data_IF_149966568005
#
_entry.id   IF_149966568005
#
_cell.length_a   1.000
_cell.length_b   1.000
_cell.length_c   1.000
_cell.angle_alpha   90.00
_cell.angle_beta   90.00
_cell.angle_gamma   90.00
#
_symmetry.space_group_name_H-M   'P 1'
#
loop_
_entity.id
_entity.type
_entity.pdbx_description
1 polymer ?
#
# COMPACT_ATOMS: atom_id res chain seq x y z
N UNK A 1 -6.81 -22.75 6.67
CA UNK A 1 -7.54 -21.61 6.77
C UNK A 1 -8.74 -21.28 5.99
N UNK A 2 -9.65 -20.64 5.95
CA UNK A 2 -10.38 -20.51 5.12
C UNK A 2 -10.19 -18.81 4.15
N UNK A 3 -10.20 -18.87 2.94
CA UNK A 3 -9.56 -17.65 1.70
C UNK A 3 -10.19 -16.25 2.74
N UNK A 4 -11.68 -16.79 3.35
CA UNK A 4 -12.14 -15.67 3.98
C UNK A 4 -11.57 -15.22 5.05
N UNK A 5 -10.79 -16.07 6.05
CA UNK A 5 -9.67 -15.48 7.34
C UNK A 5 -8.68 -14.44 6.95
N UNK A 6 -7.90 -15.47 5.97
CA UNK A 6 -6.74 -14.52 5.00
C UNK A 6 -7.45 -13.16 4.94
N UNK A 7 -8.18 -13.04 4.20
CA UNK A 7 -8.69 -11.48 3.75
C UNK A 7 -9.00 -10.76 4.97
N UNK A 8 -9.62 -11.49 5.94
CA UNK A 8 -9.79 -10.43 7.16
C UNK A 8 -9.06 -10.00 8.13
N UNK A 9 -7.34 -11.02 7.95
CA UNK A 9 -6.33 -10.72 8.56
C UNK A 9 -5.85 -9.51 7.69
N UNK A 10 -5.60 -9.94 6.85
CA UNK A 10 -4.98 -8.57 5.89
C UNK A 10 -5.68 -7.26 5.81
N UNK A 11 -7.12 -7.05 5.46
CA UNK A 11 -7.83 -6.10 5.81
C UNK A 11 -7.31 -5.55 7.42
N UNK A 12 -7.62 -6.39 8.49
CA UNK A 12 -7.62 -5.86 9.84
C UNK A 12 -5.34 -5.07 9.75
N UNK A 13 -4.41 -6.38 9.38
CA UNK A 13 -2.99 -5.50 8.97
C UNK A 13 -3.41 -3.87 8.54
N UNK A 14 -3.97 -4.04 7.39
CA UNK A 14 -4.17 -2.80 6.58
C UNK A 14 -4.37 -1.43 7.33
N UNK A 15 -5.49 -1.54 8.21
CA UNK A 15 -6.24 -0.79 9.04
C UNK A 15 -5.24 -0.38 10.00
N UNK A 16 -4.80 -1.18 10.97
CA UNK A 16 -3.38 -0.99 11.88
C UNK A 16 -2.47 -0.39 11.01
N UNK A 17 -2.08 -0.28 10.22
CA UNK A 17 -1.40 0.43 8.87
C UNK A 17 -1.54 2.08 8.90
N UNK A 18 -2.39 1.55 7.89
CA UNK A 18 -2.70 3.28 7.08
C UNK A 18 -3.72 4.11 7.65
N UNK A 19 -4.75 3.48 8.87
CA UNK A 19 -5.76 4.32 9.62
C UNK A 19 -5.19 4.26 10.85
N UNK A 20 -4.94 3.55 11.97
CA UNK A 20 -4.12 3.84 13.05
C UNK A 20 -2.82 4.33 13.25
N UNK A 21 -2.21 4.38 11.89
CA UNK A 21 -0.51 4.64 11.99
C UNK A 21 0.42 3.92 12.41
N UNK A 22 -0.01 2.75 13.30
CA UNK A 22 0.76 1.69 13.15
C UNK A 22 2.30 1.51 12.80
N UNK A 23 3.38 1.51 13.61
CA UNK A 23 4.61 1.14 12.39
C UNK A 23 4.61 -0.98 12.47
N UNK A 24 5.02 -1.18 11.19
CA UNK A 24 4.92 -2.93 11.00
C UNK A 24 5.48 -3.80 12.07
N UNK A 25 6.28 -2.89 12.68
CA UNK A 25 7.11 -4.10 14.00
C UNK A 25 6.46 -3.97 15.45
N UNK A 26 5.27 -2.96 15.09
CA UNK A 26 4.41 -3.08 16.33
C UNK A 26 3.63 -3.79 16.06
N UNK A 27 2.56 -3.74 15.15
CA UNK A 27 1.56 -4.64 14.35
C UNK A 27 2.46 -6.49 14.60
N UNK A 28 3.66 -6.29 14.39
CA UNK A 28 3.78 -7.57 14.14
C UNK A 28 4.02 -8.24 15.34
N UNK A 29 4.30 -7.43 16.54
CA UNK A 29 4.93 -8.02 17.91
C UNK A 29 3.25 -8.22 18.77
N UNK A 30 1.97 -7.28 18.09
CA UNK A 30 0.74 -7.17 18.46
C UNK A 30 0.18 -8.77 18.09
N UNK A 31 0.48 -9.17 16.88
CA UNK A 31 -0.33 -9.92 16.39
C UNK A 31 0.91 -11.25 16.39
N UNK A 32 1.78 -11.70 16.72
CA UNK A 32 2.33 -12.35 16.76
C UNK A 32 3.22 -13.09 15.97
N UNK A 33 3.55 -12.39 15.40
CA UNK A 33 4.15 -12.96 13.54
C UNK A 33 4.89 -11.75 13.62
N UNK A 34 5.85 -12.83 12.36
CA UNK A 34 7.30 -11.91 11.94
C UNK A 34 6.46 -10.26 11.15
N UNK A 35 7.67 -9.29 11.24
CA UNK A 35 7.18 -8.02 10.27
C UNK A 35 7.39 -8.35 9.24
N UNK A 36 8.43 -9.08 8.38
CA UNK A 36 8.12 -9.75 7.31
C UNK A 36 7.11 -10.16 6.43
N UNK A 37 5.92 -10.50 7.62
CA UNK A 37 4.77 -10.95 7.34
C UNK A 37 3.62 -10.22 7.10
N UNK A 38 3.73 -9.25 8.48
CA UNK A 38 2.90 -8.33 8.05
C UNK A 38 3.43 -7.03 6.69
N UNK A 39 4.18 -6.95 6.29
CA UNK A 39 4.74 -6.34 5.01
C UNK A 39 4.60 -6.85 3.61
N UNK A 40 4.10 -8.38 3.37
CA UNK A 40 3.78 -8.95 2.43
C UNK A 40 2.09 -9.28 2.72
N UNK A 41 1.38 -9.00 3.92
CA UNK A 41 -0.03 -8.66 3.89
C UNK A 41 -0.20 -7.33 3.86
N UNK A 42 0.67 -6.69 3.70
CA UNK A 42 0.36 -5.15 3.26
C UNK A 42 -0.05 -5.27 1.69
N UNK A 43 1.57 -5.56 1.24
CA UNK A 43 1.62 -5.61 -0.15
C UNK A 43 0.09 -6.42 -0.74
N UNK A 44 -0.26 -7.43 -0.31
CA UNK A 44 -1.41 -8.14 -0.62
C UNK A 44 -2.50 -7.43 -0.52
N UNK A 45 -2.79 -6.99 0.36
CA UNK A 45 -3.73 -5.43 0.71
C UNK A 45 -4.19 -4.91 -0.94
N UNK A 46 -2.86 -4.32 -1.16
CA UNK A 46 -3.00 -3.35 -2.41
C UNK A 46 -3.18 -4.51 -3.33
N UNK A 47 -2.56 -5.46 -3.60
CA UNK A 47 -3.13 -6.60 -4.44
C UNK A 47 -4.53 -7.44 -5.07
N UNK A 48 -4.83 -7.21 -4.06
CA UNK A 48 -6.56 -7.86 -3.84
C UNK A 48 -7.27 -6.59 -3.50
N UNK A 49 -6.94 -5.24 -3.67
CA UNK A 49 -7.65 -4.11 -4.39
C UNK A 49 -8.30 -3.82 -2.70
N UNK A 50 -7.97 -4.22 -1.52
CA UNK A 50 -8.44 -4.25 0.27
C UNK A 50 -7.98 -2.30 0.15
N UNK A 51 -7.05 -2.44 -0.30
CA UNK A 51 -6.29 -1.15 0.07
C UNK A 51 -5.92 -0.36 -1.47
N UNK A 52 -6.53 1.14 -1.31
CA UNK A 52 -6.31 1.79 -2.93
C UNK A 52 -5.90 3.13 -2.60
N UNK A 53 -4.20 3.38 -2.99
CA UNK A 53 -3.64 4.50 -3.00
C UNK A 53 -3.85 5.25 -3.77
N UNK A 54 -4.18 6.77 -3.66
CA UNK A 54 -4.73 7.77 -4.06
C UNK A 54 -3.44 9.01 -3.95
N UNK A 55 -2.73 9.13 -4.99
CA UNK A 55 -1.96 11.04 -4.65
C UNK A 55 -3.03 11.42 -5.48
N UNK A 56 -2.93 12.41 -4.87
CA UNK A 56 -3.11 13.89 -5.29
C UNK A 56 -2.11 14.86 -5.77
N UNK A 57 -2.41 15.32 -7.01
CA UNK A 57 -1.21 16.56 -7.51
C UNK A 57 -1.53 17.62 -6.90
N UNK A 58 -0.61 18.47 -6.92
CA UNK A 58 -0.98 19.73 -6.68
C UNK A 58 -0.91 20.39 -7.66
N UNK A 59 -1.32 21.36 -7.98
CA UNK A 59 -1.88 22.14 -9.34
C UNK A 59 -0.52 22.51 -10.00
N UNK A 60 -0.74 22.24 -11.45
CA UNK A 60 0.63 23.26 -11.80
C UNK A 60 1.64 21.42 -12.01
N UNK A 61 1.37 20.83 -11.12
CA UNK A 61 2.11 19.20 -11.24
C UNK A 61 1.44 18.40 -12.08
N UNK A 62 2.05 18.46 -13.70
CA UNK A 62 1.21 17.56 -14.58
C UNK A 62 2.03 16.11 -15.01
N UNK A 63 2.94 15.55 -13.85
CA UNK A 63 3.99 14.35 -14.19
C UNK A 63 3.33 13.49 -15.35
N UNK A 64 2.58 13.32 -15.45
CA UNK A 64 2.08 12.33 -16.23
C UNK A 64 2.09 12.63 -17.72
N UNK A 65 2.03 14.31 -18.10
CA UNK A 65 1.86 14.72 -19.19
C UNK A 65 3.66 15.50 -19.61
N UNK A 66 4.60 15.47 -18.38
CA UNK A 66 5.77 15.84 -18.32
C UNK A 66 6.61 14.82 -18.64
N UNK A 67 5.93 13.22 -18.48
CA UNK A 67 6.63 12.02 -18.78
C UNK A 67 6.60 12.01 -20.12
N UNK A 68 5.14 11.93 -20.53
CA UNK A 68 4.60 12.13 -21.91
C UNK A 68 5.79 13.02 -23.02
N UNK A 69 5.60 13.97 -22.57
CA UNK A 69 7.04 14.84 -23.16
C UNK A 69 8.06 14.55 -23.54
N UNK A 70 8.57 13.99 -22.02
CA UNK A 70 10.02 13.22 -22.08
C UNK A 70 10.07 12.38 -22.80
N UNK A 71 9.38 11.40 -23.22
CA UNK A 71 8.68 10.13 -23.91
C UNK A 71 8.94 10.65 -25.33
N UNK A 72 8.03 11.54 -25.54
CA UNK A 72 7.72 11.53 -27.15
C UNK A 72 8.99 12.91 -27.89
N UNK A 73 9.84 12.96 -27.08
CA UNK A 73 10.73 14.58 -27.53
C UNK A 73 11.97 14.91 -26.87
N UNK A 74 11.85 13.42 -26.17
CA UNK A 74 13.82 13.41 -25.88
C UNK A 74 14.30 14.14 -24.99
N UNK A 75 13.50 14.52 -24.29
CA UNK A 75 13.57 15.81 -23.13
C UNK A 75 14.39 15.19 -22.20
N UNK A 76 15.28 16.04 -21.21
CA UNK A 76 15.87 15.26 -19.99
C UNK A 76 15.63 16.28 -18.80
#
# INVERSE_FOLDING_TARGET
MSRLNELRMIARIAQMYHIEGQRQADIATHLRISQATVSRMLKRAQEEEIVRTTVVAPSGTYADLEAALRANFGLS
#
